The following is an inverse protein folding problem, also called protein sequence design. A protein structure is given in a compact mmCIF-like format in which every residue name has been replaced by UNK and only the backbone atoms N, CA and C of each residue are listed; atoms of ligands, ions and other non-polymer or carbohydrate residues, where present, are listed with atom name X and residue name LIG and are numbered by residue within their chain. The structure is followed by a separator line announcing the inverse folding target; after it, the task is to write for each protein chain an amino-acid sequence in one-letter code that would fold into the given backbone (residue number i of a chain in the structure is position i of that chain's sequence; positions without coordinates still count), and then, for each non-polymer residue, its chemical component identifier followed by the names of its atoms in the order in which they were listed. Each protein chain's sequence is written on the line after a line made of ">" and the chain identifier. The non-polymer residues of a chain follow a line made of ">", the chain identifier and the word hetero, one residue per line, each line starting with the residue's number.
data_IF_581428541422
#
_entry.id   IF_581428541422
#
_cell.length_a   1.000
_cell.length_b   1.000
_cell.length_c   1.000
_cell.angle_alpha   90.00
_cell.angle_beta   90.00
_cell.angle_gamma   90.00
#
_symmetry.space_group_name_H-M   'P 1'
#
loop_
_entity.id
_entity.type
_entity.pdbx_description
1 polymer ?
#
# COMPACT_ATOMS: atom_id res chain seq x y z
N UNK A 1 -5.62 -59.20 -54.73
CA UNK A 1 -7.08 -58.20 -54.17
C UNK A 1 -8.23 -58.62 -53.61
N UNK A 2 -7.98 -58.27 -52.52
CA UNK A 2 -8.57 -56.88 -51.63
C UNK A 2 -9.33 -56.89 -51.48
N UNK A 3 -9.40 -56.94 -49.94
CA UNK A 3 -10.51 -56.63 -48.93
C UNK A 3 -11.97 -57.02 -49.14
N UNK A 4 -12.80 -57.37 -47.58
CA UNK A 4 -12.79 -57.25 -45.99
C UNK A 4 -13.14 -57.39 -44.97
N UNK A 5 -12.50 -57.17 -43.61
CA UNK A 5 -13.07 -57.15 -42.54
C UNK A 5 -14.15 -57.59 -42.15
N UNK A 6 -13.98 -58.45 -40.77
CA UNK A 6 -14.67 -58.74 -39.74
C UNK A 6 -14.55 -58.06 -38.60
N UNK A 7 -15.79 -57.85 -37.95
CA UNK A 7 -15.81 -57.13 -36.65
C UNK A 7 -15.95 -58.41 -35.38
N UNK A 8 -15.44 -58.36 -34.29
CA UNK A 8 -15.40 -58.95 -33.53
C UNK A 8 -15.08 -58.39 -31.96
N UNK A 9 -15.98 -58.23 -31.23
CA UNK A 9 -15.56 -57.71 -29.86
C UNK A 9 -15.60 -58.87 -28.63
N UNK A 10 -14.23 -58.31 -28.27
CA UNK A 10 -14.46 -59.29 -26.64
C UNK A 10 -13.49 -58.20 -25.66
N UNK A 11 -14.14 -58.32 -24.54
CA UNK A 11 -13.70 -57.88 -23.56
C UNK A 11 -12.48 -57.68 -22.57
N UNK A 12 -12.00 -56.51 -22.43
CA UNK A 12 -10.88 -57.24 -21.21
C UNK A 12 -10.84 -55.80 -20.21
N UNK A 13 -10.25 -56.30 -19.23
CA UNK A 13 -10.38 -55.57 -17.77
C UNK A 13 -9.00 -54.72 -18.02
N UNK A 14 -9.45 -53.18 -17.31
CA UNK A 14 -8.14 -52.60 -17.68
C UNK A 14 -7.63 -52.07 -15.80
N UNK A 15 -6.32 -52.08 -15.77
CA UNK A 15 -5.87 -51.45 -14.44
C UNK A 15 -6.16 -50.27 -14.01
N UNK A 16 -6.12 -49.66 -12.98
CA UNK A 16 -6.33 -48.37 -11.90
C UNK A 16 -4.93 -48.27 -11.93
N UNK A 17 -4.60 -47.10 -12.66
CA UNK A 17 -3.32 -46.07 -12.79
C UNK A 17 -3.57 -44.81 -12.55
N UNK A 18 -3.72 -44.45 -11.61
CA UNK A 18 -3.21 -42.73 -10.89
C UNK A 18 -2.69 -42.03 -12.37
N UNK A 19 -3.34 -41.29 -12.79
CA UNK A 19 -2.53 -40.31 -13.71
C UNK A 19 -3.26 -39.31 -12.55
N UNK A 20 -1.78 -38.66 -12.32
CA UNK A 20 -1.83 -37.45 -11.70
C UNK A 20 -1.97 -36.32 -12.92
N UNK A 21 -3.46 -35.55 -12.92
CA UNK A 21 -3.88 -34.33 -13.60
C UNK A 21 -2.88 -33.37 -13.30
N UNK A 22 -2.01 -32.75 -14.03
CA UNK A 22 -1.08 -31.67 -14.04
C UNK A 22 -2.23 -30.77 -14.40
N UNK A 23 -2.69 -29.85 -13.54
CA UNK A 23 -3.27 -28.98 -13.48
C UNK A 23 -2.42 -27.84 -14.46
N UNK A 24 -2.92 -27.25 -15.14
CA UNK A 24 -1.75 -26.10 -15.73
C UNK A 24 -1.95 -25.05 -14.41
N UNK A 25 -1.00 -24.55 -14.04
CA UNK A 25 -0.65 -24.05 -13.84
C UNK A 25 -1.28 -22.07 -14.55
N UNK A 26 -2.36 -21.74 -13.94
CA UNK A 26 -2.79 -20.08 -13.86
C UNK A 26 -2.09 -19.27 -13.85
N UNK A 27 -0.58 -19.36 -15.20
CA UNK A 27 0.47 -18.11 -14.72
C UNK A 27 0.01 -16.93 -15.88
N UNK A 28 -1.01 -16.73 -16.32
CA UNK A 28 -1.21 -16.16 -17.70
C UNK A 28 -2.19 -14.83 -16.91
N UNK A 29 -1.96 -14.36 -15.96
CA UNK A 29 -2.73 -12.70 -15.69
C UNK A 29 -1.77 -11.30 -14.60
N UNK A 30 -0.68 -11.23 -15.16
CA UNK A 30 -0.06 -10.36 -15.59
C UNK A 30 0.94 -10.26 -16.65
N UNK A 31 0.54 -10.79 -17.83
CA UNK A 31 1.02 -10.35 -19.11
C UNK A 31 -0.09 -9.73 -20.28
N UNK A 32 -0.46 -8.59 -20.31
CA UNK A 32 -0.77 -8.08 -21.02
C UNK A 32 0.17 -8.04 -22.40
N UNK A 33 0.08 -8.74 -23.74
CA UNK A 33 0.81 -8.35 -24.92
C UNK A 33 0.01 -7.29 -25.20
N UNK A 34 0.48 -6.00 -24.65
CA UNK A 34 0.58 -5.01 -25.55
C UNK A 34 0.99 -3.92 -24.58
N UNK A 35 1.65 -3.32 -25.38
CA UNK A 35 2.88 -2.72 -24.79
C UNK A 35 2.24 -0.97 -24.29
N UNK A 36 0.97 -0.83 -23.92
CA UNK A 36 0.50 0.50 -23.02
C UNK A 36 1.53 0.55 -21.92
N UNK A 37 2.37 1.34 -22.00
CA UNK A 37 2.84 2.37 -20.89
C UNK A 37 1.96 2.73 -20.04
N UNK A 38 1.96 2.88 -18.56
CA UNK A 38 1.03 3.00 -18.02
C UNK A 38 1.03 4.46 -17.60
N UNK A 39 0.36 5.45 -17.59
CA UNK A 39 0.47 6.58 -18.04
C UNK A 39 0.99 7.35 -15.98
N UNK A 40 1.70 8.27 -16.08
CA UNK A 40 2.17 9.12 -14.75
C UNK A 40 0.45 9.55 -14.55
N UNK A 41 0.63 9.45 -13.21
CA UNK A 41 -0.26 10.19 -11.99
C UNK A 41 -0.77 11.20 -12.24
N UNK A 42 0.65 12.25 -12.70
CA UNK A 42 0.72 13.70 -13.61
C UNK A 42 -0.46 13.66 -14.81
N UNK A 43 -0.28 12.81 -15.38
CA UNK A 43 -1.16 12.83 -16.93
C UNK A 43 -2.68 12.19 -16.47
N UNK A 44 -2.47 10.91 -15.40
CA UNK A 44 -4.25 10.36 -14.80
C UNK A 44 -4.47 11.17 -14.67
N UNK A 45 -4.03 12.43 -13.44
CA UNK A 45 -5.20 13.09 -13.15
C UNK A 45 -5.22 14.84 -13.35
N UNK A 46 -4.44 14.69 -14.76
CA UNK A 46 -4.52 16.35 -15.30
C UNK A 46 -3.67 17.45 -14.64
N UNK A 47 -3.09 16.89 -13.94
CA UNK A 47 -1.94 17.72 -13.16
C UNK A 47 -0.47 18.14 -13.94
N UNK A 48 -0.34 19.66 -13.34
CA UNK A 48 1.14 20.28 -13.56
C UNK A 48 2.17 20.47 -13.22
N UNK A 49 3.19 20.43 -13.35
CA UNK A 49 4.23 20.24 -13.32
C UNK A 49 4.54 20.94 -11.53
N UNK A 50 4.08 22.09 -11.56
CA UNK A 50 4.04 23.00 -10.57
C UNK A 50 3.09 21.98 -9.42
N UNK A 51 1.69 21.79 -9.53
CA UNK A 51 1.04 20.73 -8.71
C UNK A 51 1.93 19.57 -8.08
N UNK A 52 2.67 18.68 -8.93
CA UNK A 52 3.31 18.38 -8.56
C UNK A 52 4.79 18.18 -7.63
N UNK A 53 5.00 19.09 -8.04
CA UNK A 53 6.37 19.94 -7.21
C UNK A 53 5.60 20.37 -6.13
N UNK A 54 4.26 20.80 -6.02
CA UNK A 54 3.55 21.08 -4.52
C UNK A 54 3.36 19.87 -3.63
N UNK A 55 2.66 18.97 -4.65
CA UNK A 55 2.34 17.57 -3.54
C UNK A 55 3.75 17.13 -3.36
N UNK A 56 4.83 17.07 -4.02
CA UNK A 56 6.08 16.29 -3.36
C UNK A 56 6.65 17.29 -1.62
N UNK A 57 6.39 18.39 -2.30
CA UNK A 57 7.13 19.37 -1.10
C UNK A 57 6.01 19.63 0.20
N UNK A 58 4.93 19.38 0.34
CA UNK A 58 4.33 18.90 0.98
C UNK A 58 4.07 17.48 1.61
N UNK A 59 4.21 16.54 0.76
CA UNK A 59 3.99 15.38 1.01
C UNK A 59 5.57 14.94 1.80
N UNK A 60 6.99 15.67 1.98
CA UNK A 60 8.04 15.56 2.59
C UNK A 60 8.07 16.17 3.95
N UNK A 61 6.78 17.33 4.10
CA UNK A 61 6.83 17.96 5.10
C UNK A 61 5.96 17.27 6.16
N UNK A 62 4.64 16.75 5.29
CA UNK A 62 4.31 15.52 6.26
C UNK A 62 4.85 14.59 6.95
N UNK A 63 5.62 14.22 6.27
CA UNK A 63 6.67 13.06 6.80
C UNK A 63 7.70 13.69 7.91
N UNK A 64 8.18 15.06 8.09
CA UNK A 64 8.56 15.56 8.99
C UNK A 64 7.81 16.08 9.90
N UNK A 65 6.49 16.03 10.25
CA UNK A 65 5.27 16.88 11.28
C UNK A 65 5.57 15.47 11.82
N UNK A 66 4.85 14.41 10.97
CA UNK A 66 3.92 12.84 11.83
C UNK A 66 5.57 12.05 11.91
N UNK A 67 6.65 12.47 12.29
CA UNK A 67 7.71 11.54 13.05
C UNK A 67 7.28 11.78 14.74
N UNK A 68 6.64 10.48 15.65
CA UNK A 68 6.86 10.90 16.74
C UNK A 68 8.37 11.23 17.65
N UNK A 69 8.54 12.15 18.21
CA UNK A 69 9.32 12.50 19.24
C UNK A 69 10.34 14.36 18.70
N UNK A 70 9.76 14.86 17.60
CA UNK A 70 10.03 16.13 17.32
C UNK A 70 8.76 16.90 17.85
N UNK A 71 9.11 17.75 18.91
CA UNK A 71 8.09 18.78 19.20
C UNK A 71 7.72 19.25 18.25
N UNK A 72 6.02 19.82 18.05
CA UNK A 72 5.42 21.04 17.66
C UNK A 72 6.48 21.84 16.76
N UNK A 73 6.82 22.33 15.73
CA UNK A 73 8.04 23.63 15.99
C UNK A 73 6.89 24.49 16.16
N UNK A 74 6.84 25.51 17.38
CA UNK A 74 7.02 26.92 17.67
C UNK A 74 7.23 27.48 16.42
N UNK A 75 6.21 27.96 15.88
CA UNK A 75 6.47 28.95 14.78
C UNK A 75 7.34 30.08 15.17
N UNK A 76 8.20 30.42 14.89
CA UNK A 76 9.06 32.08 15.12
C UNK A 76 9.06 32.40 14.23
N UNK A 77 9.11 34.18 14.76
CA UNK A 77 8.70 35.08 13.65
C UNK A 77 9.33 35.80 13.19
N UNK A 78 9.10 35.66 11.73
CA UNK A 78 9.97 36.24 10.88
C UNK A 78 11.31 37.18 11.00
N UNK A 79 12.42 36.47 10.46
CA UNK A 79 13.51 36.83 9.54
C UNK A 79 14.77 36.24 8.79
N UNK A 80 14.60 36.92 7.63
CA UNK A 80 15.45 36.78 6.28
C UNK A 80 17.26 36.23 6.22
N UNK A 81 16.59 34.85 5.64
CA UNK A 81 17.81 33.97 5.04
C UNK A 81 18.07 33.80 3.39
N UNK A 82 18.62 33.38 2.65
CA UNK A 82 17.94 33.47 1.09
C UNK A 82 18.30 31.87 0.62
N UNK A 83 16.75 31.56 0.58
CA UNK A 83 16.58 30.62 -0.29
C UNK A 83 15.06 31.25 -0.30
N UNK A 84 14.63 31.40 -1.94
CA UNK A 84 13.32 32.01 -2.27
C UNK A 84 12.55 30.15 -1.98
N UNK A 85 12.11 29.90 -0.58
CA UNK A 85 10.66 28.85 -0.55
C UNK A 85 9.64 29.12 -2.07
N UNK A 86 8.97 28.63 -2.29
CA UNK A 86 8.05 28.82 -3.30
C UNK A 86 6.67 29.71 -2.16
N UNK A 87 6.04 30.34 -2.53
CA UNK A 87 4.92 31.22 -1.85
C UNK A 87 3.89 30.84 -1.81
N UNK A 88 4.14 29.27 -1.79
CA UNK A 88 2.62 28.52 -2.40
C UNK A 88 2.06 27.62 -1.83
N UNK A 89 2.79 26.98 -0.11
CA UNK A 89 2.70 25.98 0.30
C UNK A 89 1.88 26.10 1.36
N UNK A 90 0.96 27.51 1.15
CA UNK A 90 -0.03 28.03 2.19
C UNK A 90 -1.73 27.76 1.84
N UNK A 91 -2.00 26.80 0.80
CA UNK A 91 -3.01 26.08 -0.29
C UNK A 91 -3.48 24.96 0.61
N UNK A 92 -2.78 24.67 1.44
CA UNK A 92 -3.84 23.47 1.79
C UNK A 92 -4.74 23.96 2.77
N UNK A 93 -5.68 23.54 2.78
CA UNK A 93 -6.94 24.06 3.50
C UNK A 93 -7.15 22.29 4.00
N UNK A 94 -7.85 22.85 5.78
CA UNK A 94 -8.42 21.63 6.47
C UNK A 94 -9.64 22.18 6.13
N UNK A 95 -10.34 20.25 5.72
CA UNK A 95 -11.95 20.31 5.56
C UNK A 95 -12.77 20.98 6.25
N UNK A 96 -13.56 21.80 6.63
CA UNK A 96 -14.51 22.07 7.65
C UNK A 96 -15.36 20.60 8.32
N UNK A 97 -15.84 20.96 9.34
CA UNK A 97 -16.66 20.29 10.13
C UNK A 97 -18.05 19.45 9.43
N UNK A 98 -18.06 18.21 9.68
CA UNK A 98 -19.65 17.85 8.63
C UNK A 98 -19.88 17.33 9.94
N UNK A 99 -21.34 17.90 10.23
CA UNK A 99 -22.31 17.71 11.53
C UNK A 99 -23.03 15.75 11.28
N UNK A 100 -22.43 15.37 12.37
CA UNK A 100 -22.70 13.90 12.19
C UNK A 100 -23.93 13.08 11.76
N UNK A 101 -25.16 13.71 12.00
CA UNK A 101 -26.48 13.27 11.29
C UNK A 101 -26.38 14.32 9.81
N UNK A 102 -25.44 14.75 9.43
CA UNK A 102 -25.53 15.03 8.16
C UNK A 102 -24.86 13.57 7.00
N UNK A 103 -26.20 12.89 6.24
CA UNK A 103 -25.85 11.68 5.47
C UNK A 103 -24.88 12.08 4.08
N UNK A 104 -23.96 10.98 3.49
CA UNK A 104 -23.24 11.52 2.63
C UNK A 104 -23.94 11.37 1.12
N UNK A 105 -24.31 12.59 0.02
CA UNK A 105 -24.59 12.33 -1.25
C UNK A 105 -23.71 11.00 -1.98
N UNK A 106 -25.16 10.07 -2.53
CA UNK A 106 -24.93 9.29 -2.87
C UNK A 106 -23.45 8.77 -4.49
N UNK A 107 -22.64 7.87 -3.97
CA UNK A 107 -21.87 8.15 -5.13
C UNK A 107 -21.61 6.15 -5.59
N UNK A 108 -21.39 5.75 -6.69
CA UNK A 108 -20.86 4.52 -6.73
C UNK A 108 -19.61 4.54 -7.83
N UNK A 109 -19.35 3.17 -7.49
CA UNK A 109 -18.18 2.60 -8.35
C UNK A 109 -18.61 2.58 -10.07
N UNK A 110 -17.38 2.70 -10.76
CA UNK A 110 -17.24 2.74 -12.25
C UNK A 110 -16.09 2.08 -12.28
N UNK A 111 -15.92 1.56 -13.44
CA UNK A 111 -14.56 0.03 -13.61
C UNK A 111 -13.45 -0.22 -12.34
N UNK A 112 -14.62 -0.24 -11.12
CA UNK A 112 -13.78 -0.86 -10.22
C UNK A 112 -13.16 0.04 -9.35
N UNK A 113 -13.93 1.59 -9.35
CA UNK A 113 -13.14 2.41 -8.55
C UNK A 113 -14.45 3.18 -7.91
N UNK A 114 -14.73 3.72 -7.16
CA UNK A 114 -15.49 4.79 -6.78
C UNK A 114 -14.72 6.02 -6.16
N UNK A 115 -15.32 7.55 -6.26
CA UNK A 115 -14.76 8.69 -5.99
C UNK A 115 -15.93 9.80 -5.88
N UNK A 116 -15.24 10.43 -4.16
CA UNK A 116 -15.72 11.41 -3.99
C UNK A 116 -14.90 12.80 -3.59
N UNK A 117 -15.54 13.86 -3.47
CA UNK A 117 -14.95 15.14 -3.01
C UNK A 117 -14.63 14.59 -0.98
N UNK A 118 -13.50 15.16 -0.46
CA UNK A 118 -13.16 14.97 0.97
C UNK A 118 -14.13 15.24 2.23
N UNK A 119 -15.17 15.95 1.54
CA UNK A 119 -15.92 16.65 2.56
C UNK A 119 -17.38 15.81 2.32
N UNK A 120 -17.65 14.71 1.25
CA UNK A 120 -18.41 14.01 1.20
C UNK A 120 -17.84 12.54 1.82
N UNK A 121 -16.66 12.25 2.08
CA UNK A 121 -16.11 11.38 2.27
C UNK A 121 -15.87 11.30 3.68
N UNK A 122 -15.99 12.61 4.45
CA UNK A 122 -15.67 12.75 5.92
C UNK A 122 -17.20 12.53 6.68
N UNK A 123 -18.49 13.04 5.78
CA UNK A 123 -19.71 12.45 5.64
C UNK A 123 -19.64 10.85 6.49
N UNK A 124 -19.20 10.12 5.01
CA UNK A 124 -19.44 8.72 5.05
C UNK A 124 -18.47 8.03 6.16
N UNK A 125 -17.27 8.44 6.60
CA UNK A 125 -16.29 7.95 7.34
C UNK A 125 -16.90 8.07 8.75
N UNK A 126 -17.38 9.13 9.07
CA UNK A 126 -18.89 9.37 10.20
C UNK A 126 -19.54 8.35 10.60
N UNK A 127 -19.95 8.17 9.76
CA UNK A 127 -21.50 7.26 9.14
C UNK A 127 -20.52 5.83 9.93
N UNK A 128 -19.92 5.41 9.44
CA UNK A 128 -19.51 3.75 8.97
C UNK A 128 -18.13 3.50 9.67
N UNK A 129 -17.08 4.57 9.55
CA UNK A 129 -15.63 4.40 10.10
C UNK A 129 -15.43 4.60 11.56
N UNK A 130 -16.36 5.55 11.87
CA UNK A 130 -15.70 6.59 13.37
C UNK A 130 -15.87 5.63 14.85
N UNK A 131 -16.56 4.61 14.22
CA UNK A 131 -16.61 4.15 15.53
C UNK A 131 -15.88 3.78 16.49
N UNK A 132 -15.99 4.13 17.61
CA UNK A 132 -15.41 3.47 18.87
C UNK A 132 -16.10 3.41 20.02
N UNK A 133 -15.66 2.08 20.75
CA UNK A 133 -16.74 1.02 21.51
C UNK A 133 -18.38 1.04 20.78
N UNK A 134 -18.58 1.18 19.57
CA UNK A 134 -20.19 0.84 19.03
C UNK A 134 -20.75 2.52 18.55
N UNK A 135 -20.05 3.02 19.11
CA UNK A 135 -20.08 4.90 19.39
C UNK A 135 -19.53 5.58 18.14
N UNK A 136 -20.35 6.16 16.95
CA UNK A 136 -20.10 7.12 15.72
C UNK A 136 -19.50 8.62 16.71
N UNK A 137 -18.97 9.22 16.38
CA UNK A 137 -18.15 10.30 16.79
C UNK A 137 -18.06 11.24 15.14
N UNK A 138 -18.02 12.44 15.51
CA UNK A 138 -16.97 13.36 14.63
C UNK A 138 -15.96 13.40 14.37
N UNK A 139 -15.65 13.22 12.74
CA UNK A 139 -13.79 13.62 12.51
C UNK A 139 -13.34 14.40 13.26
N UNK A 140 -12.18 14.37 14.09
CA UNK A 140 -11.94 15.65 14.89
C UNK A 140 -10.90 16.60 13.69
N UNK A 141 -10.68 17.83 14.31
CA UNK A 141 -10.23 18.38 13.68
C UNK A 141 -8.42 18.37 13.22
N UNK A 142 -7.82 17.82 14.20
CA UNK A 142 -6.56 17.13 14.01
C UNK A 142 -6.87 15.76 12.48
N UNK A 143 -7.49 14.79 12.95
CA UNK A 143 -8.17 13.75 11.93
C UNK A 143 -8.41 14.76 10.29
N UNK A 144 -9.13 15.76 10.38
CA UNK A 144 -9.61 16.22 9.41
C UNK A 144 -8.32 17.06 8.48
N UNK A 145 -7.66 17.42 9.44
CA UNK A 145 -6.12 18.27 8.93
C UNK A 145 -5.12 16.84 8.44
N UNK A 146 -4.91 15.73 8.91
CA UNK A 146 -3.97 14.95 8.65
C UNK A 146 -4.67 14.20 7.56
N UNK A 147 -6.09 14.30 7.07
CA UNK A 147 -6.78 13.47 5.90
C UNK A 147 -6.72 14.76 4.65
N UNK A 148 -6.38 15.73 5.39
CA UNK A 148 -6.29 16.84 3.79
C UNK A 148 -4.94 16.63 3.66
N UNK A 149 -3.97 15.92 3.60
CA UNK A 149 -2.48 15.70 3.25
C UNK A 149 -2.57 14.68 2.00
N UNK A 150 -3.87 14.46 1.51
CA UNK A 150 -4.20 13.57 0.21
C UNK A 150 -3.94 11.85 0.51
N UNK A 151 -3.12 11.27 -0.56
CA UNK A 151 -2.77 10.01 -0.90
C UNK A 151 -2.09 9.36 0.74
N UNK A 152 -1.59 9.91 1.73
CA UNK A 152 -1.27 10.00 3.06
C UNK A 152 -2.65 9.41 4.20
N UNK A 153 -3.13 11.19 3.57
CA UNK A 153 -4.05 11.21 4.58
C UNK A 153 -4.96 10.07 5.37
N UNK A 154 -5.71 9.17 4.35
CA UNK A 154 -6.47 8.40 4.62
C UNK A 154 -5.80 7.65 5.78
N UNK A 155 -4.68 6.31 5.53
CA UNK A 155 -4.15 5.65 6.33
C UNK A 155 -3.55 6.47 7.49
N UNK A 156 -3.12 7.78 7.63
CA UNK A 156 -2.86 8.56 9.00
C UNK A 156 -4.46 8.37 9.79
N UNK A 157 -5.30 9.10 9.23
CA UNK A 157 -6.57 8.58 10.70
C UNK A 157 -7.22 7.83 10.65
N UNK A 158 -6.99 6.56 9.61
CA UNK A 158 -7.51 4.96 10.45
C UNK A 158 -6.68 4.48 10.80
N UNK A 159 -5.23 4.75 10.41
CA UNK A 159 -4.06 3.76 11.86
C UNK A 159 -3.82 4.79 13.76
N UNK A 160 -4.19 6.00 12.87
CA UNK A 160 -3.94 6.99 14.07
C UNK A 160 -2.46 7.63 14.17
N UNK A 161 -0.90 7.03 13.91
CA UNK A 161 -0.52 7.77 13.36
C UNK A 161 0.07 8.10 12.16
N UNK A 162 1.39 8.83 11.73
CA UNK A 162 2.03 8.84 10.33
C UNK A 162 2.14 7.58 9.79
N UNK A 163 2.20 6.82 8.61
CA UNK A 163 2.86 5.49 8.31
C UNK A 163 4.12 5.63 8.47
N UNK A 164 4.80 4.75 9.17
CA UNK A 164 6.41 4.78 9.78
C UNK A 164 6.75 3.50 8.61
N UNK A 165 6.13 2.78 7.75
CA UNK A 165 6.24 1.52 6.95
C UNK A 165 7.32 0.43 7.41
N UNK A 166 7.68 0.30 8.68
CA UNK A 166 8.87 -0.63 9.02
C UNK A 166 8.13 -1.83 8.98
N UNK A 167 7.57 -2.63 9.14
CA UNK A 167 7.20 -4.04 9.11
C UNK A 167 6.77 -4.06 7.57
N UNK A 168 6.84 -4.09 6.29
CA UNK A 168 6.53 -3.85 5.24
C UNK A 168 6.83 -5.21 4.28
N UNK A 169 5.92 -5.77 3.74
CA UNK A 169 5.97 -7.37 2.65
C UNK A 169 5.98 -6.76 1.34
N UNK A 170 6.57 -7.93 0.10
CA UNK A 170 6.48 -7.89 -0.97
C UNK A 170 7.08 -9.23 -1.36
N UNK A 171 6.52 -9.19 -2.78
CA UNK A 171 6.64 -10.65 -3.36
C UNK A 171 7.81 -10.16 -4.76
N UNK A 172 8.52 -10.82 -5.19
CA UNK A 172 9.78 -10.61 -5.80
C UNK A 172 10.66 -12.14 -6.40
N UNK A 173 10.05 -12.33 -7.97
CA UNK A 173 10.25 -13.49 -8.38
C UNK A 173 11.73 -13.35 -8.84
N UNK A 174 13.17 -14.11 -8.35
CA UNK A 174 14.40 -13.89 -8.29
C UNK A 174 14.93 -14.64 -9.54
N UNK A 175 14.03 -15.77 -9.85
CA UNK A 175 14.72 -16.53 -11.33
C UNK A 175 13.64 -15.95 -12.29
N UNK A 176 12.67 -15.33 -12.59
CA UNK A 176 11.65 -14.71 -13.53
C UNK A 176 13.20 -13.06 -14.10
N UNK A 177 14.19 -12.43 -12.60
CA UNK A 177 14.64 -11.72 -12.78
C UNK A 177 15.68 -11.75 -13.49
N UNK A 178 16.11 -12.71 -12.75
CA UNK A 178 17.80 -13.30 -13.65
C UNK A 178 17.23 -14.31 -14.86
N UNK A 179 16.46 -14.83 -15.46
CA UNK A 179 16.00 -14.97 -16.26
C UNK A 179 15.66 -13.97 -17.51
N UNK A 180 15.02 -13.45 -17.29
CA UNK A 180 14.86 -12.48 -18.00
C UNK A 180 15.30 -11.05 -18.30
N UNK A 181 16.67 -11.02 -17.43
CA UNK A 181 17.89 -10.11 -17.68
C UNK A 181 18.60 -11.10 -18.87
N UNK A 182 19.02 -12.47 -18.49
CA UNK A 182 20.21 -12.69 -19.70
C UNK A 182 19.34 -13.21 -20.51
N UNK A 183 17.65 -14.00 -20.77
CA UNK A 183 17.30 -14.11 -22.07
C UNK A 183 16.20 -13.08 -22.80
N UNK A 184 16.47 -12.08 -22.69
CA UNK A 184 15.37 -11.39 -23.10
C UNK A 184 16.83 -9.86 -23.39
N UNK A 185 16.56 -8.89 -24.51
CA UNK A 185 16.57 -7.80 -25.14
C UNK A 185 16.32 -6.58 -24.30
N UNK A 186 16.98 -5.61 -24.18
CA UNK A 186 16.04 -4.18 -23.98
C UNK A 186 15.83 -3.57 -25.74
N UNK A 187 14.45 -3.33 -25.57
CA UNK A 187 13.44 -2.64 -26.36
C UNK A 187 14.23 -1.32 -27.46
N UNK A 188 13.73 -1.21 -29.05
CA UNK A 188 14.59 0.01 -29.55
C UNK A 188 14.57 1.03 -28.78
N UNK A 189 15.36 2.04 -28.15
CA UNK A 189 15.42 3.23 -27.68
C UNK A 189 16.33 3.11 -26.09
N UNK A 190 15.85 1.66 -25.69
CA UNK A 190 15.43 1.55 -24.22
C UNK A 190 17.02 1.50 -24.04
N UNK A 191 17.67 1.78 -22.97
CA UNK A 191 19.00 2.39 -22.46
C UNK A 191 18.98 0.95 -21.93
N UNK A 192 20.41 0.31 -20.89
CA UNK A 192 20.65 -0.86 -20.34
C UNK A 192 19.97 -0.55 -19.23
N UNK A 193 20.16 0.44 -18.12
CA UNK A 193 19.50 0.86 -17.07
C UNK A 193 17.83 0.67 -17.09
N UNK A 194 17.26 1.78 -18.11
CA UNK A 194 15.58 1.09 -18.17
C UNK A 194 15.23 -0.28 -18.57
N UNK A 195 16.13 -0.82 -18.81
CA UNK A 195 15.77 -2.67 -19.31
C UNK A 195 15.77 -3.03 -18.23
N UNK A 196 17.27 -2.97 -17.05
CA UNK A 196 17.23 -3.26 -15.91
C UNK A 196 16.13 -2.88 -14.71
N UNK A 197 15.92 -1.84 -14.98
CA UNK A 197 14.40 -1.49 -14.21
C UNK A 197 13.30 -1.52 -14.26
N UNK A 198 12.97 -2.02 -15.36
CA UNK A 198 11.74 -2.10 -15.86
C UNK A 198 11.65 -3.95 -15.61
N UNK A 199 12.81 -4.72 -16.01
CA UNK A 199 12.71 -6.18 -15.88
C UNK A 199 12.55 -6.23 -14.02
N UNK A 200 13.40 -5.81 -13.14
CA UNK A 200 12.99 -5.47 -11.88
C UNK A 200 11.20 -4.82 -11.58
N UNK A 201 10.85 -4.39 -11.83
CA UNK A 201 9.55 -3.80 -11.76
C UNK A 201 8.64 -5.04 -11.83
N UNK A 202 8.93 -5.46 -13.31
CA UNK A 202 8.20 -6.44 -13.59
C UNK A 202 8.24 -7.94 -12.99
N UNK A 203 9.27 -7.96 -12.29
CA UNK A 203 9.16 -9.81 -11.45
C UNK A 203 8.83 -9.27 -9.76
N UNK A 204 8.08 -7.79 -9.79
CA UNK A 204 7.46 -7.74 -8.26
C UNK A 204 5.72 -8.26 -8.76
N UNK A 205 5.89 -9.13 -8.00
CA UNK A 205 4.14 -9.66 -7.93
C UNK A 205 3.05 -9.50 -6.56
N UNK A 206 2.75 -8.19 -6.82
CA UNK A 206 1.54 -7.28 -5.76
C UNK A 206 0.68 -8.22 -5.28
N UNK A 207 -0.10 -9.17 -6.06
CA UNK A 207 -1.34 -10.26 -5.77
C UNK A 207 0.24 -10.93 -4.36
N UNK A 208 1.20 -11.44 -4.73
CA UNK A 208 1.57 -12.99 -3.54
C UNK A 208 2.24 -11.36 -2.94
N UNK A 209 2.57 -10.43 -2.59
CA UNK A 209 3.19 -9.32 -1.35
C UNK A 209 1.94 -9.11 -0.81
N UNK A 210 0.64 -8.67 -1.30
CA UNK A 210 -0.28 -8.39 -0.25
C UNK A 210 -0.95 -10.10 0.67
N UNK A 211 -1.08 -10.95 -0.31
CA UNK A 211 -1.33 -12.27 -0.10
C UNK A 211 -0.27 -12.86 1.46
N UNK A 212 1.13 -12.56 0.95
CA UNK A 212 2.20 -12.74 2.05
C UNK A 212 1.76 -11.93 3.61
N UNK A 213 1.16 -10.39 3.39
CA UNK A 213 0.89 -9.58 4.24
C UNK A 213 -0.26 -10.17 5.39
N UNK A 214 -1.29 -10.29 4.47
CA UNK A 214 -2.35 -10.93 4.87
C UNK A 214 -2.09 -12.35 5.76
N UNK A 215 -1.55 -13.20 5.62
CA UNK A 215 -1.05 -14.29 6.09
C UNK A 215 -0.66 -14.44 7.55
N UNK A 216 0.57 -13.12 7.00
CA UNK A 216 1.07 -13.48 8.71
C UNK A 216 0.36 -12.05 9.75
N UNK A 217 -0.56 -11.03 9.59
CA UNK A 217 -1.51 -10.20 9.94
C UNK A 217 -2.31 -11.06 10.38
N UNK A 218 -2.95 -12.58 9.48
CA UNK A 218 -3.49 -13.20 10.27
C UNK A 218 -2.88 -14.24 11.57
N UNK A 219 -1.81 -14.67 11.25
CA UNK A 219 -0.86 -15.26 11.93
C UNK A 219 -0.96 -14.10 13.44
N UNK A 220 -0.65 -12.78 13.41
CA UNK A 220 -0.30 -12.02 14.41
C UNK A 220 -1.53 -11.24 15.47
N UNK A 221 -2.82 -11.76 14.62
CA UNK A 221 -4.04 -11.54 14.95
C UNK A 221 -4.26 -12.86 15.78
N UNK A 222 -4.20 -13.83 15.23
CA UNK A 222 -4.07 -15.39 16.30
C UNK A 222 -2.94 -15.04 17.55
N UNK A 223 -2.29 -14.61 17.55
CA UNK A 223 -1.39 -14.91 18.41
C UNK A 223 -1.78 -13.87 19.70
N UNK A 224 -1.96 -12.49 19.82
CA UNK A 224 -2.56 -11.88 20.24
C UNK A 224 -4.18 -11.97 20.84
N UNK A 225 -4.99 -13.31 20.83
CA UNK A 225 -6.38 -13.00 20.37
C UNK A 225 -6.44 -13.04 22.27
N UNK A 226 -5.82 -14.06 22.83
CA UNK A 226 -6.30 -14.50 24.55
C UNK A 226 -4.78 -13.92 24.87
N UNK A 227 -4.08 -13.39 24.45
CA UNK A 227 -2.40 -12.50 25.09
C UNK A 227 -2.77 -11.31 25.70
N UNK A 228 -2.71 -11.64 27.16
CA UNK A 228 -3.26 -10.00 28.01
C UNK A 228 -1.49 -9.55 28.47
N UNK A 229 -0.69 -9.79 28.01
CA UNK A 229 1.08 -9.25 27.96
C UNK A 229 1.77 -9.56 26.75
N UNK A 230 2.55 -8.60 26.32
CA UNK A 230 3.59 -8.98 25.11
C UNK A 230 4.53 -10.14 25.09
N UNK A 231 4.93 -10.74 26.66
CA UNK A 231 5.31 -12.14 26.60
C UNK A 231 4.54 -13.04 26.14
N UNK A 232 3.48 -13.32 26.12
CA UNK A 232 2.22 -14.37 26.11
C UNK A 232 2.29 -13.96 24.62
N UNK A 233 2.30 -13.10 23.84
CA UNK A 233 1.65 -12.66 22.51
C UNK A 233 3.08 -13.16 21.59
N UNK A 234 4.29 -12.95 22.20
CA UNK A 234 5.42 -13.50 21.52
C UNK A 234 5.84 -15.04 21.65
N UNK A 235 5.10 -15.31 22.68
CA UNK A 235 5.24 -16.75 22.92
C UNK A 235 4.09 -17.84 21.88
N UNK A 236 3.14 -17.43 21.89
CA UNK A 236 2.31 -17.49 20.91
C UNK A 236 2.79 -17.39 19.71
N UNK A 237 3.12 -16.27 19.16
CA UNK A 237 3.30 -15.92 18.17
C UNK A 237 4.84 -16.64 17.18
N UNK A 238 5.50 -17.16 18.06
CA UNK A 238 6.48 -18.15 17.77
C UNK A 238 6.11 -19.75 18.25
N UNK A 239 5.21 -19.67 18.27
CA UNK A 239 4.70 -21.10 18.32
C UNK A 239 3.77 -21.51 17.24
N UNK A 240 3.65 -20.68 16.52
CA UNK A 240 2.69 -20.32 15.41
C UNK A 240 3.72 -20.44 13.97
N UNK A 241 4.56 -19.36 14.16
CA UNK A 241 5.83 -19.25 13.42
C UNK A 241 6.50 -20.85 13.13
N UNK A 242 6.93 -21.68 14.33
CA UNK A 242 7.08 -23.06 14.14
C UNK A 242 6.87 -23.73 13.69
N UNK A 243 5.44 -23.96 13.88
CA UNK A 243 4.37 -24.59 13.27
C UNK A 243 3.89 -24.42 11.80
N UNK A 244 4.22 -23.48 11.45
CA UNK A 244 4.44 -22.91 10.04
C UNK A 244 5.85 -23.44 9.63
N UNK A 245 6.95 -23.68 10.17
CA UNK A 245 8.40 -23.77 9.17
C UNK A 245 8.08 -22.32 8.15
N UNK A 246 8.30 -21.36 9.25
CA UNK A 246 8.13 -19.45 8.90
C UNK A 246 9.47 -19.26 8.87
N UNK A 247 10.02 -18.46 7.92
CA UNK A 247 11.32 -17.88 8.57
C UNK A 247 11.21 -16.80 8.94
N UNK A 248 10.45 -16.10 9.10
CA UNK A 248 10.17 -14.88 10.79
C UNK A 248 10.52 -15.50 11.95
N UNK A 249 10.45 -16.65 12.04
CA UNK A 249 11.00 -17.32 13.10
C UNK A 249 12.41 -16.48 14.18
N UNK A 250 12.88 -16.61 12.77
CA UNK A 250 14.66 -16.48 13.08
C UNK A 250 14.64 -15.00 13.46
N UNK A 251 13.38 -14.12 13.14
CA UNK A 251 14.24 -12.57 12.76
C UNK A 251 14.17 -12.14 14.28
N UNK A 252 15.44 -11.36 14.18
CA UNK A 252 15.86 -10.59 15.68
C UNK A 252 14.32 -10.32 16.58
N UNK A 253 14.82 -10.46 18.10
CA UNK A 253 14.30 -9.87 19.03
C UNK A 253 13.16 -8.75 18.74
N UNK A 254 14.26 -7.57 18.45
CA UNK A 254 14.16 -5.98 17.90
C UNK A 254 14.12 -5.63 16.87
N UNK A 255 13.66 -6.75 15.80
CA UNK A 255 13.43 -6.25 14.19
C UNK A 255 12.20 -6.00 14.33
N UNK A 256 11.94 -5.12 13.18
CA UNK A 256 10.36 -4.33 12.85
C UNK A 256 9.21 -5.45 12.97
N UNK A 257 9.56 -7.06 12.80
CA UNK A 257 8.48 -7.30 12.92
C UNK A 257 8.13 -8.08 14.50
N UNK A 258 8.82 -7.99 15.53
CA UNK A 258 8.45 -8.89 16.93
C UNK A 258 8.31 -7.96 17.46
N UNK A 259 9.01 -6.01 17.46
CA UNK A 259 8.91 -5.35 17.93
C UNK A 259 7.46 -4.15 17.10
N UNK A 260 6.39 -4.56 16.30
CA UNK A 260 6.13 -3.56 15.89
C UNK A 260 4.45 -3.73 16.58
N UNK A 261 4.26 -4.39 17.60
CA UNK A 261 3.42 -4.32 18.23
C UNK A 261 3.25 -3.17 19.39
N UNK A 262 4.22 -3.54 20.55
CA UNK A 262 5.32 -2.29 21.31
C UNK A 262 5.16 -1.11 21.10
N UNK A 263 5.62 -0.99 19.64
CA UNK A 263 6.41 0.53 18.81
C UNK A 263 4.84 1.28 17.98
N UNK A 264 4.03 0.19 18.38
CA UNK A 264 2.64 0.98 17.99
C UNK A 264 2.25 2.15 19.00
N UNK A 265 1.95 2.95 18.96
CA UNK A 265 1.45 4.06 20.12
C UNK A 265 0.20 4.01 20.99
N UNK A 266 -0.71 3.29 20.15
CA UNK A 266 -2.12 2.85 20.58
C UNK A 266 -2.13 1.65 21.26
N UNK A 267 -1.11 0.51 21.14
CA UNK A 267 -0.82 -0.29 22.40
C UNK A 267 -0.19 0.29 23.29
N UNK A 268 0.02 1.34 23.89
CA UNK A 268 0.36 1.90 24.98
C UNK A 268 -0.37 2.76 25.87
N UNK A 269 -1.24 3.38 24.88
CA UNK A 269 -2.52 4.90 25.11
C UNK A 269 -3.27 3.87 26.33
N UNK A 270 -3.38 4.25 27.48
CA UNK A 270 -5.21 3.63 28.29
C UNK A 270 -6.15 3.55 27.77
N UNK A 271 -6.54 4.28 26.80
CA UNK A 271 -7.71 4.17 26.09
C UNK A 271 -7.75 3.64 24.36
N UNK A 272 -6.55 2.66 24.49
CA UNK A 272 -6.29 2.13 23.15
C UNK A 272 -6.14 0.83 23.94
N UNK A 273 -4.40 0.17 23.72
CA UNK A 273 -4.23 -1.71 24.16
C UNK A 273 -4.13 -1.27 25.35
N UNK A 274 -3.97 -0.48 26.04
CA UNK A 274 -3.14 -0.32 27.71
C UNK A 274 -3.00 -1.67 27.81
N UNK A 275 -1.07 -1.69 27.03
CA UNK A 275 -0.28 -2.61 27.06
C UNK A 275 -0.95 -4.26 26.97
N UNK A 276 -2.13 -4.04 26.62
CA UNK A 276 -3.08 -5.74 26.85
C UNK A 276 -3.09 -5.91 24.90
N UNK A 277 -2.15 -7.04 24.57
CA UNK A 277 -2.28 -7.32 22.94
C UNK A 277 -3.87 -7.91 22.59
N UNK A 278 -4.65 -8.20 23.42
CA UNK A 278 -5.87 -8.84 23.02
C UNK A 278 -7.05 -7.89 22.92
N UNK A 279 -6.64 -6.61 22.99
CA UNK A 279 -7.20 -5.46 22.58
C UNK A 279 -6.76 -4.54 21.19
N UNK A 280 -6.08 -5.26 20.63
CA UNK A 280 -5.24 -5.01 19.44
C UNK A 280 -6.07 -5.53 18.26
N UNK A 281 -6.03 -4.96 16.77
CA UNK A 281 -5.90 -5.55 15.93
C UNK A 281 -4.84 -5.58 14.58
N UNK A 282 -4.00 -6.82 14.16
CA UNK A 282 -3.31 -6.12 12.85
C UNK A 282 -4.01 -5.59 11.97
N UNK A 283 -3.95 -4.48 11.27
CA UNK A 283 -4.44 -3.71 9.40
C UNK A 283 -3.25 -3.82 8.66
N UNK A 284 -3.39 -4.10 7.53
CA UNK A 284 -2.68 -4.03 6.26
C UNK A 284 -2.77 -2.43 5.62
N UNK A 285 -1.92 -1.44 5.08
CA UNK A 285 -2.06 -0.66 4.34
C UNK A 285 -0.70 -0.90 3.07
N UNK A 286 -1.27 -0.19 1.75
CA UNK A 286 0.05 -0.57 0.87
C UNK A 286 0.35 0.99 0.63
N UNK A 287 2.15 1.04 0.58
CA UNK A 287 2.92 2.22 -0.26
C UNK A 287 3.36 1.73 -1.76
N UNK A 288 3.03 2.49 -2.58
CA UNK A 288 3.26 2.92 -4.13
C UNK A 288 4.52 3.65 -3.92
N UNK A 289 5.50 3.36 -4.46
CA UNK A 289 6.92 4.29 -4.41
C UNK A 289 7.60 4.35 -5.09
N UNK A 290 9.03 5.11 -5.57
CA UNK A 290 10.54 4.84 -6.36
C UNK A 290 11.50 4.04 -5.75
N UNK A 291 12.39 3.49 -6.71
CA UNK A 291 13.51 2.81 -5.91
C UNK A 291 14.83 3.56 -5.95
N UNK A 292 14.76 4.23 -7.00
CA UNK A 292 16.38 5.05 -7.41
C UNK A 292 15.84 6.24 -6.23
N UNK A 293 16.32 6.35 -4.97
CA UNK A 293 16.00 7.42 -4.13
C UNK A 293 17.33 8.30 -3.73
N UNK A 294 18.55 7.07 -4.07
CA UNK A 294 20.06 7.91 -3.84
C UNK A 294 20.22 9.04 -4.13
N UNK A 295 20.14 10.25 -3.79
CA UNK A 295 20.68 11.88 -4.11
C UNK A 295 22.20 11.75 -4.75
N UNK A 296 23.42 10.87 -4.24
CA UNK A 296 24.58 10.58 -4.77
C UNK A 296 24.41 9.24 -5.75
N UNK A 297 23.86 8.57 -5.76
CA UNK A 297 23.86 7.59 -6.92
C UNK A 297 23.84 8.30 -8.01
N UNK A 298 23.52 7.43 -8.89
CA UNK A 298 23.89 7.66 -10.59
C UNK A 298 22.18 7.77 -11.17
N UNK A 299 22.42 9.08 -12.26
CA UNK A 299 21.05 9.46 -13.13
C UNK A 299 20.89 8.53 -13.44
N UNK A 300 20.93 7.40 -13.95
CA UNK A 300 19.93 6.52 -14.14
C UNK A 300 19.46 5.83 -13.92
N UNK A 301 19.51 5.59 -12.29
CA UNK A 301 19.03 4.96 -11.45
C UNK A 301 17.79 5.59 -10.93
N UNK A 302 18.07 6.77 -10.80
CA UNK A 302 17.17 8.22 -10.30
C UNK A 302 16.17 8.15 -11.23
N UNK A 303 16.33 8.33 -12.73
CA UNK A 303 15.67 8.38 -13.89
C UNK A 303 14.91 7.06 -14.04
N UNK A 304 15.80 5.72 -13.61
CA UNK A 304 14.80 4.67 -14.35
C UNK A 304 14.42 3.25 -13.75
N UNK A 305 15.14 3.79 -12.50
CA UNK A 305 15.00 2.31 -11.22
C UNK A 305 16.39 2.03 -11.19
N UNK A 306 16.56 1.78 -9.40
CA UNK A 306 17.70 0.86 -8.61
C UNK A 306 17.07 -0.73 -8.91
N UNK A 307 17.90 -1.52 -9.71
CA UNK A 307 17.12 -3.17 -10.10
C UNK A 307 17.27 -3.85 -7.99
N UNK A 308 18.12 -2.98 -7.49
CA UNK A 308 18.51 -3.93 -6.16
C UNK A 308 17.61 -3.55 -4.61
N UNK A 309 17.39 -1.97 -5.33
CA UNK A 309 16.88 -1.18 -3.86
C UNK A 309 15.15 -2.20 -3.70
N UNK A 310 15.24 -2.59 -2.54
CA UNK A 310 13.93 -2.65 -1.84
C UNK A 310 13.61 -4.07 -1.96
N UNK A 311 14.07 -5.06 -2.67
CA UNK A 311 13.88 -6.39 -2.88
C UNK A 311 13.26 -6.82 -1.60
N UNK A 312 12.43 -7.93 -1.62
CA UNK A 312 12.21 -8.46 0.06
C UNK A 312 13.08 -9.59 -0.22
N UNK A 313 13.49 -9.82 0.96
CA UNK A 313 13.93 -11.11 1.37
C UNK A 313 13.40 -12.71 1.34
N UNK A 314 14.19 -13.39 0.65
CA UNK A 314 13.99 -14.36 0.32
C UNK A 314 12.69 -15.61 0.95
N UNK A 315 12.86 -15.31 1.85
CA UNK A 315 12.24 -16.41 3.09
C UNK A 315 11.24 -15.65 3.64
N UNK A 316 11.43 -14.65 4.06
CA UNK A 316 10.38 -14.11 4.98
C UNK A 316 9.09 -13.18 4.13
N UNK A 317 10.09 -12.17 3.02
CA UNK A 317 8.91 -11.28 2.20
C UNK A 317 9.31 -9.98 2.41
N UNK A 318 10.13 -9.53 3.75
CA UNK A 318 10.56 -8.76 4.15
C UNK A 318 11.05 -7.64 3.46
N UNK A 319 10.80 -6.34 3.74
CA UNK A 319 11.62 -5.43 2.68
C UNK A 319 12.18 -3.92 4.03
N UNK A 320 13.48 -3.92 3.93
CA UNK A 320 13.66 -3.01 4.44
C UNK A 320 13.49 -1.81 3.94
N UNK A 321 12.44 -0.64 4.81
CA UNK A 321 12.51 0.20 4.07
C UNK A 321 12.85 1.55 4.75
N UNK A 322 14.03 1.46 5.52
CA UNK A 322 14.91 2.53 6.22
C UNK A 322 15.64 3.63 5.11
N UNK A 323 16.10 2.75 3.78
CA UNK A 323 16.31 3.99 3.05
C UNK A 323 15.30 4.42 1.93
N UNK A 324 13.88 4.29 1.89
CA UNK A 324 12.69 5.30 1.41
C UNK A 324 12.93 6.69 1.84
N UNK A 325 13.05 7.38 1.54
CA UNK A 325 12.88 8.78 1.69
C UNK A 325 11.92 9.98 1.18
N UNK A 326 11.21 9.13 0.50
CA UNK A 326 10.19 9.48 -0.22
C UNK A 326 10.52 10.49 -1.70
N UNK A 327 11.54 10.37 -1.76
CA UNK A 327 11.79 11.02 -3.10
C UNK A 327 11.54 10.44 -4.49
N UNK A 328 10.52 11.65 -5.05
CA UNK A 328 10.52 10.87 -6.48
C UNK A 328 11.37 10.61 -7.36
N UNK A 329 10.43 9.81 -8.64
CA UNK A 329 11.29 9.58 -9.96
C UNK A 329 11.80 11.06 -10.48
N UNK A 330 12.87 10.91 -10.69
CA UNK A 330 13.70 11.75 -11.51
C UNK A 330 13.13 11.79 -12.85
N UNK A 331 12.61 13.13 -13.65
CA UNK A 331 12.40 13.31 -14.89
C UNK A 331 13.84 12.37 -16.08
N UNK A 332 13.09 11.43 -16.80
CA UNK A 332 13.98 11.34 -18.34
C UNK A 332 14.10 12.50 -19.24
N UNK A 333 12.97 12.82 -19.45
CA UNK A 333 12.66 13.81 -20.72
C UNK A 333 12.07 15.20 -19.96
N UNK A 334 12.66 16.38 -20.64
CA UNK A 334 11.92 17.75 -20.68
C UNK A 334 10.30 17.43 -20.51
N UNK A 335 10.05 18.15 -19.64
CA UNK A 335 8.37 18.33 -19.47
C UNK A 335 7.29 16.70 -18.47
N UNK A 336 8.21 15.80 -18.07
CA UNK A 336 8.23 14.74 -16.96
C UNK A 336 7.90 15.25 -15.70
N UNK A 337 7.30 15.27 -14.88
CA UNK A 337 6.81 14.85 -13.35
C UNK A 337 6.53 13.90 -12.49
N UNK A 338 6.96 13.81 -11.72
CA UNK A 338 6.29 12.40 -10.81
C UNK A 338 6.35 12.83 -9.38
N UNK A 339 4.77 12.10 -8.80
CA UNK A 339 4.87 11.91 -7.45
C UNK A 339 5.65 11.36 -6.84
N UNK A 340 5.89 11.61 -5.60
CA UNK A 340 6.89 10.69 -4.87
C UNK A 340 6.09 9.18 -4.14
N UNK A 341 5.16 9.17 -4.04
CA UNK A 341 4.38 8.30 -3.71
C UNK A 341 2.70 7.97 -3.43
N UNK A 342 2.36 6.71 -3.53
CA UNK A 342 0.95 6.83 -2.93
C UNK A 342 0.31 5.65 -1.95
N UNK A 343 -0.46 6.17 -0.61
CA UNK A 343 -1.01 5.36 -0.25
C UNK A 343 -2.33 4.71 -0.30
N UNK A 344 -2.19 3.36 -0.13
CA UNK A 344 -3.75 2.31 -0.05
C UNK A 344 -4.10 2.11 1.63
N UNK A 345 -5.33 2.47 1.95
CA UNK A 345 -5.79 1.99 3.04
C UNK A 345 -6.50 0.51 2.95
N UNK A 346 -6.52 -0.20 3.26
CA UNK A 346 -6.93 -1.68 2.96
C UNK A 346 -8.10 -1.97 4.70
N UNK A 347 -7.44 -2.17 5.58
CA UNK A 347 -7.92 -2.08 7.00
C UNK A 347 -7.23 -4.04 7.18
N UNK A 348 -8.35 -4.62 7.18
CA UNK A 348 -8.78 -6.05 7.79
C UNK A 348 -9.83 -7.07 7.37
N UNK A 349 -10.44 -6.31 5.62
CA UNK A 349 -11.02 -6.92 5.27
C UNK A 349 -10.94 -8.13 5.23
N UNK A 350 -12.46 -9.21 5.28
CA UNK A 350 -12.67 -10.83 5.28
C UNK A 350 -12.48 -11.29 3.76
N UNK A 351 -12.81 -10.53 3.23
CA UNK A 351 -13.56 -11.24 1.82
C UNK A 351 -11.78 -11.78 1.03
N UNK A 352 -12.17 -13.28 1.13
CA UNK A 352 -10.83 -14.15 0.77
C UNK A 352 -10.24 -14.19 -0.77
N UNK A 353 -11.16 -13.34 -1.54
CA UNK A 353 -10.43 -13.03 -2.79
C UNK A 353 -9.93 -11.97 -3.02
N UNK A 354 -8.57 -11.26 -3.05
CA UNK A 354 -8.35 -10.37 -3.25
C UNK A 354 -8.65 -9.41 -4.23
N UNK A 355 -8.76 -9.57 -5.44
CA UNK A 355 -9.81 -8.53 -6.27
C UNK A 355 -10.68 -7.74 -5.70
N UNK A 356 -11.22 -8.66 -4.61
CA UNK A 356 -13.03 -8.10 -4.51
C UNK A 356 -12.51 -7.44 -3.18
N UNK A 357 -11.35 -7.18 -2.71
CA UNK A 357 -10.86 -6.07 -1.49
C UNK A 357 -11.02 -4.69 -2.13
N UNK A 358 -11.30 -3.52 -1.14
CA UNK A 358 -11.60 -2.34 -1.33
C UNK A 358 -9.66 -1.20 -1.03
N UNK A 359 -9.28 -0.94 -1.58
CA UNK A 359 -8.26 0.02 -1.37
C UNK A 359 -8.47 1.72 -1.18
N UNK A 360 -8.66 2.25 -0.27
CA UNK A 360 -9.03 3.57 0.20
C UNK A 360 -7.93 4.76 -0.16
N UNK A 361 -7.70 5.37 -0.71
CA UNK A 361 -6.50 6.48 -1.03
C UNK A 361 -6.94 8.06 -1.61
N UNK A 362 -6.26 9.13 -1.26
CA UNK A 362 -6.92 10.51 -1.26
C UNK A 362 -5.85 10.69 -2.82
N UNK A 363 -6.28 11.46 -3.97
CA UNK A 363 -5.57 11.91 -5.23
C UNK A 363 -4.73 12.59 -4.82
N UNK A 364 -4.88 13.91 -4.09
CA UNK A 364 -3.80 14.68 -3.94
C UNK A 364 -4.59 15.94 -2.45
N UNK A 365 -3.03 16.32 -1.70
CA UNK A 365 -3.90 16.85 -0.57
C UNK A 365 -4.67 17.86 -1.21
N UNK A 366 -5.99 18.89 -0.40
CA UNK A 366 -6.98 19.14 -0.29
C UNK A 366 -6.83 20.65 -0.24
N UNK A 367 -6.99 21.34 -1.78
CA UNK A 367 -6.68 22.70 -2.05
C UNK A 367 -7.67 23.36 -2.77
N UNK A 368 -8.69 23.82 -2.11
CA UNK A 368 -10.49 23.61 -3.11
C UNK A 368 -10.27 25.29 -3.56
N UNK A 369 -9.74 26.12 -3.74
CA UNK A 369 -9.44 27.38 -4.18
C UNK A 369 -8.11 27.42 -4.76
N UNK A 370 -7.56 26.58 -4.98
CA UNK A 370 -6.07 26.65 -6.33
C UNK A 370 -6.57 25.62 -7.06
N UNK A 371 -5.41 25.92 -8.47
CA UNK A 371 -5.71 25.33 -9.32
C UNK A 371 -5.71 23.52 -9.30
N UNK A 372 -5.38 23.44 -8.67
CA UNK A 372 -4.97 21.65 -8.02
C UNK A 372 -6.38 21.18 -6.94
N UNK A 373 -7.63 22.10 -6.64
CA UNK A 373 -8.60 21.91 -6.40
C UNK A 373 -9.24 20.84 -5.28
N UNK A 374 -10.39 20.39 -4.99
CA UNK A 374 -10.25 19.59 -3.54
C UNK A 374 -9.91 18.29 -4.19
N UNK A 375 -9.39 17.72 -3.09
CA UNK A 375 -8.96 16.38 -2.90
C UNK A 375 -10.58 15.65 -2.50
N UNK A 376 -9.54 14.32 -3.74
CA UNK A 376 -11.08 13.51 -3.61
C UNK A 376 -10.75 11.98 -3.23
N UNK A 377 -11.28 11.28 -2.53
CA UNK A 377 -11.19 9.87 -1.87
C UNK A 377 -11.49 8.73 -3.20
N UNK A 378 -10.94 7.80 -3.38
CA UNK A 378 -10.91 7.28 -4.24
C UNK A 378 -11.06 5.48 -3.29
N UNK A 379 -11.89 4.75 -3.79
CA UNK A 379 -12.20 3.14 -2.94
C UNK A 379 -12.07 2.73 -4.14
N UNK A 380 -10.71 1.85 -4.65
CA UNK A 380 -10.73 0.96 -5.68
C UNK A 380 -10.85 -0.35 -5.38
N UNK A 381 -10.86 -1.09 -6.31
CA UNK A 381 -11.08 -3.04 -6.29
C UNK A 381 -9.37 -3.18 -5.92
N UNK A 382 -8.72 -3.50 -5.51
CA UNK A 382 -7.29 -4.20 -5.67
C UNK A 382 -6.41 -3.74 -6.62
N UNK A 383 -7.06 -5.00 -8.36
CA UNK A 383 -6.50 -4.51 -9.56
C UNK A 383 -6.38 -3.49 -9.63
N UNK A 384 -7.40 -2.07 -9.29
CA UNK A 384 -7.16 -1.31 -9.68
C UNK A 384 -6.03 0.04 -8.94
N UNK A 385 -6.00 -0.68 -7.92
CA UNK A 385 -4.96 0.07 -7.04
C UNK A 385 -3.28 -0.39 -7.53
N UNK A 386 -3.32 -2.03 -7.30
CA UNK A 386 -2.23 -2.58 -7.74
C UNK A 386 -1.66 -2.40 -9.66
N UNK A 387 -2.42 -1.97 -9.88
CA UNK A 387 -2.24 -1.30 -11.26
C UNK A 387 -0.96 -0.40 -11.15
N UNK A 388 -0.93 0.57 -9.98
CA UNK A 388 -0.43 1.76 -10.36
C UNK A 388 0.26 2.53 -11.01
N UNK A 389 1.29 3.45 -11.19
CA UNK A 389 1.65 3.91 -11.89
C UNK A 389 2.91 4.25 -12.54
N UNK A 390 3.68 4.94 -13.95
CA UNK A 390 4.76 5.15 -13.62
C UNK A 390 5.91 5.56 -13.15
N UNK A 391 4.93 6.55 -12.15
CA UNK A 391 5.75 7.04 -10.82
C UNK A 391 6.59 5.95 -9.75
N UNK A 392 5.91 4.90 -10.30
CA UNK A 392 6.09 3.72 -8.65
C UNK A 392 6.32 2.88 -9.81
N UNK A 393 7.77 2.32 -9.27
CA UNK A 393 8.63 1.01 -9.24
C UNK A 393 8.27 -0.02 -8.27
N UNK A 394 8.08 0.70 -7.14
CA UNK A 394 7.80 -0.72 -5.81
C UNK A 394 6.81 -0.49 -5.15
N UNK A 395 6.26 -1.39 -4.48
CA UNK A 395 5.07 -1.74 -3.86
C UNK A 395 5.07 -2.61 -2.63
N UNK A 396 4.81 -1.88 -1.45
CA UNK A 396 5.01 -2.80 -0.10
C UNK A 396 3.15 -2.88 0.39
N UNK A 397 2.94 -3.99 1.25
CA UNK A 397 2.14 -4.23 2.14
C UNK A 397 2.56 -3.90 3.50
N UNK A 398 2.20 -3.25 4.35
CA UNK A 398 2.97 -3.14 5.17
C UNK A 398 1.92 -3.18 6.45
N UNK A 399 2.27 -4.35 7.68
CA UNK A 399 1.45 -4.26 8.89
C UNK A 399 1.54 -3.74 10.02
N UNK A 400 0.67 -2.65 10.64
CA UNK A 400 0.64 -2.06 11.52
C UNK A 400 -0.12 -2.38 12.71
N UNK A 401 -0.98 -2.07 13.76
CA UNK A 401 -2.11 -2.33 14.81
C UNK A 401 -2.34 -0.95 14.87
N UNK A 402 -4.23 -1.32 15.96
CA UNK A 402 -4.78 -0.45 15.90
C UNK A 402 -5.45 -1.44 17.68
N UNK A 403 -6.26 -0.31 17.91
CA UNK A 403 -7.46 -0.93 18.97
C UNK A 403 -8.05 -1.59 18.13
N UNK A 404 -9.16 -2.71 19.19
CA UNK A 404 -10.20 -3.16 19.02
C UNK A 404 -10.95 -2.48 18.49
N UNK A 405 -11.42 -1.50 19.66
CA UNK A 405 -12.32 -0.61 20.00
C UNK A 405 -12.48 0.33 18.59
N UNK A 406 -11.96 0.07 17.47
CA UNK A 406 -11.95 1.47 16.29
C UNK A 406 -12.79 0.91 15.44
N UNK A 407 -13.49 1.45 14.42
CA UNK A 407 -14.18 0.74 13.32
C UNK A 407 -13.13 1.28 11.84
N UNK A 408 -12.26 1.86 11.52
CA UNK A 408 -11.49 2.09 11.27
C UNK A 408 -11.16 1.04 9.91
N UNK A 409 -11.33 -0.09 10.52
CA UNK A 409 -10.71 -1.49 9.49
C UNK A 409 -11.92 -2.51 9.72
N UNK A 410 -12.75 -2.25 9.63
CA UNK A 410 -14.12 -3.28 9.74
C UNK A 410 -14.12 -4.38 8.63
N UNK A 411 -14.83 -5.33 8.98
CA UNK A 411 -14.79 -6.73 8.09
C UNK A 411 -15.29 -7.04 6.63
N UNK A 412 -15.86 -5.61 6.28
CA UNK A 412 -16.70 -5.35 4.96
C UNK A 412 -16.08 -3.71 4.56
N UNK A 413 -15.70 -3.83 3.07
CA UNK A 413 -15.43 -2.04 2.58
C UNK A 413 -16.10 -2.15 1.71
N UNK A 414 -17.50 -1.43 1.85
CA UNK A 414 -18.31 -1.28 0.38
C UNK A 414 -17.68 0.30 -0.42
N UNK A 415 -17.61 -0.04 -1.77
CA UNK A 415 -17.81 1.26 -2.52
C UNK A 415 -19.01 2.10 -2.91
N UNK A 416 -18.60 2.76 -2.60
CA UNK A 416 -19.45 4.34 -2.92
C UNK A 416 -20.67 4.55 -1.72
N UNK A 417 -22.14 5.45 -2.04
CA UNK A 417 -22.66 5.27 -0.70
C UNK A 417 -23.89 5.13 -1.81
N UNK A 418 -25.19 4.39 -0.44
CA UNK A 418 -26.32 4.66 -0.95
C UNK A 418 -27.54 5.39 -0.92
#
# INVERSE_FOLDING_TARGET
>A
MYKRRRFLAFATVGAVVCTAGFTPSLSQAASGGDGVEKGSYAVTHGLTADDVKNINALNDRALAFGQPGKPPAELPPSASAPFRTPDSVDDRETPPAEPLDRMPDAYRAYGGRATTVVNNYIRKWQQVYSHRDGKRQQMTAEQRESLSYGCVGVTWVNSGPYPTNKLAFASFDENKYKNDLKNTSPRPNETRAEFEGRIAKASFDEGKGFKRARDVASIMNKALENAHDEGTYLGNLKTDLTNKNDALLHEDSRSNFYSALRNTPSFKERDGGNYDPSKMKAVIYSKHFWSGQDQRGSSDKRKYGDPEAFRPGQGTGLVDMSKDRSIPRSPANPGESWVNFDYGWFGAQTAADGDKTTWTHGDHYHAPNSDLGPMHVHESTFRKWSAGYADFDRGTYVITFIPKSWNTAPAEVQQGWS
#
